data_IF_304152259315
#
_entry.id   IF_304152259315
#
_cell.length_a   1.000
_cell.length_b   1.000
_cell.length_c   1.000
_cell.angle_alpha   90.00
_cell.angle_beta   90.00
_cell.angle_gamma   90.00
#
_symmetry.space_group_name_H-M   'P 1'
#
loop_
_entity.id
_entity.type
_entity.pdbx_description
1 polymer ?
#
# COMPACT_ATOMS: atom_id res chain seq x y z
N UNK A 1 9.13 26.60 12.19
CA UNK A 1 8.03 27.48 13.34
C UNK A 1 8.45 28.01 14.86
N UNK A 2 7.87 28.83 15.49
CA UNK A 2 7.61 29.77 16.32
C UNK A 2 7.82 28.88 17.48
N UNK A 3 8.30 28.78 18.65
CA UNK A 3 7.92 28.00 19.70
C UNK A 3 6.13 28.31 20.42
N UNK A 4 5.74 29.27 20.12
CA UNK A 4 4.12 29.70 20.58
C UNK A 4 3.38 28.46 19.43
N UNK A 5 3.81 28.15 17.90
CA UNK A 5 2.92 27.30 17.48
C UNK A 5 3.59 25.83 17.81
N UNK A 6 4.54 25.33 17.95
CA UNK A 6 5.08 23.94 18.57
C UNK A 6 4.44 23.60 19.94
N UNK A 7 4.20 24.55 20.56
CA UNK A 7 3.54 24.45 21.90
C UNK A 7 2.31 24.75 21.72
N UNK A 8 1.48 24.73 20.58
CA UNK A 8 -0.11 24.86 20.72
C UNK A 8 -0.71 23.59 21.04
N UNK A 9 -1.61 23.83 21.89
CA UNK A 9 -3.05 22.46 22.06
C UNK A 9 -2.88 21.54 20.78
N UNK A 10 -3.22 22.16 19.75
CA UNK A 10 -3.82 21.53 18.23
C UNK A 10 -2.54 21.00 18.19
N UNK A 11 -0.86 21.07 17.35
CA UNK A 11 0.01 20.71 17.55
C UNK A 11 0.01 19.78 17.98
N UNK A 12 0.21 19.74 19.68
CA UNK A 12 0.58 18.63 20.69
C UNK A 12 -0.45 17.76 20.27
N UNK A 13 -1.69 17.75 20.48
CA UNK A 13 -2.43 17.08 20.56
C UNK A 13 -2.43 15.88 18.92
N UNK A 14 -2.50 16.37 18.09
CA UNK A 14 -2.15 16.27 16.59
C UNK A 14 -0.84 14.52 16.32
N UNK A 15 0.06 15.19 17.50
CA UNK A 15 1.13 14.38 17.41
C UNK A 15 0.85 13.59 18.35
N UNK A 16 0.26 13.19 19.59
CA UNK A 16 -0.03 12.50 20.59
C UNK A 16 -1.31 11.12 19.84
N UNK A 17 -1.92 11.75 19.26
CA UNK A 17 -2.59 11.49 18.28
C UNK A 17 -2.41 10.08 17.57
N UNK A 18 -1.03 11.01 16.46
CA UNK A 18 0.21 10.17 15.67
C UNK A 18 0.86 9.32 15.92
N UNK A 19 1.39 9.39 17.66
CA UNK A 19 2.11 8.18 18.19
C UNK A 19 0.92 7.43 18.70
N UNK A 20 -0.48 7.81 18.99
CA UNK A 20 -1.12 6.59 19.27
C UNK A 20 -1.59 5.67 18.32
N UNK A 21 -1.27 5.88 17.14
CA UNK A 21 -1.38 4.71 15.82
C UNK A 21 -0.42 4.17 15.45
N UNK A 22 -0.77 2.66 15.15
CA UNK A 22 0.23 1.68 14.94
C UNK A 22 1.48 2.16 13.73
N UNK A 23 0.35 3.09 13.01
CA UNK A 23 1.31 3.27 11.36
C UNK A 23 1.60 4.42 11.62
N UNK A 24 1.16 5.33 12.67
CA UNK A 24 2.42 7.06 13.05
C UNK A 24 3.43 6.48 13.74
N UNK A 25 3.59 5.86 14.42
CA UNK A 25 4.54 5.53 15.91
C UNK A 25 5.39 5.30 15.26
N UNK A 26 6.39 5.92 15.90
CA UNK A 26 8.19 5.76 15.64
C UNK A 26 8.84 6.20 16.80
N UNK A 27 10.25 5.39 17.13
CA UNK A 27 10.68 5.53 18.60
C UNK A 27 11.25 7.05 18.99
N UNK A 28 11.81 7.84 17.50
CA UNK A 28 12.49 8.94 17.64
C UNK A 28 11.57 9.63 17.60
N UNK A 29 9.97 9.43 16.83
CA UNK A 29 9.46 10.68 17.50
C UNK A 29 8.40 10.67 18.36
N UNK A 30 8.53 9.55 19.30
CA UNK A 30 8.29 10.12 20.88
C UNK A 30 9.24 10.17 21.52
N UNK A 31 10.18 10.12 21.08
CA UNK A 31 11.26 10.79 22.12
C UNK A 31 11.16 12.52 21.89
N UNK A 32 11.00 12.64 20.48
CA UNK A 32 10.97 14.02 20.26
C UNK A 32 9.59 14.86 20.82
N UNK A 33 8.82 13.95 20.74
CA UNK A 33 7.66 14.76 22.12
C UNK A 33 7.96 14.73 23.04
N UNK A 34 8.35 13.68 23.85
CA UNK A 34 8.21 14.03 25.05
C UNK A 34 9.44 15.12 25.32
N UNK A 35 10.68 15.30 24.73
CA UNK A 35 11.41 16.40 24.29
C UNK A 35 10.62 17.99 24.63
N UNK A 36 9.53 17.69 23.56
CA UNK A 36 8.88 18.90 22.81
C UNK A 36 7.50 19.09 23.87
N UNK A 37 7.03 18.23 25.09
CA UNK A 37 6.19 18.53 25.94
C UNK A 37 6.30 19.10 27.16
N UNK A 38 7.95 18.37 27.38
CA UNK A 38 8.73 18.90 28.61
C UNK A 38 9.41 20.40 27.95
N UNK A 39 9.57 20.98 27.07
CA UNK A 39 10.13 22.43 27.03
C UNK A 39 8.70 23.11 27.15
N UNK A 40 7.90 22.84 26.09
CA UNK A 40 6.41 23.45 26.50
C UNK A 40 5.96 23.80 28.15
N UNK A 41 6.40 22.91 28.45
CA UNK A 41 5.81 22.55 30.10
C UNK A 41 4.45 22.07 30.26
N UNK A 42 4.25 20.97 28.85
CA UNK A 42 2.71 20.98 28.67
C UNK A 42 2.22 19.56 29.33
N UNK A 43 1.40 19.31 30.45
CA UNK A 43 0.96 18.05 30.77
C UNK A 43 -0.37 17.81 29.94
N UNK A 44 -0.57 16.77 29.80
CA UNK A 44 -1.91 16.25 29.71
C UNK A 44 -1.60 15.59 28.45
N UNK A 45 -0.87 15.76 27.19
CA UNK A 45 -0.74 14.81 26.10
C UNK A 45 0.06 13.44 26.08
N UNK A 46 -0.62 12.54 26.82
CA UNK A 46 -0.26 11.08 26.70
C UNK A 46 -0.86 10.28 26.05
N UNK A 47 0.04 9.24 24.98
CA UNK A 47 -0.69 8.36 24.56
C UNK A 47 -0.54 7.19 24.66
N UNK A 48 -1.05 5.56 24.09
CA UNK A 48 -0.77 4.42 24.44
C UNK A 48 0.07 4.16 23.47
N UNK A 49 1.43 3.97 24.28
CA UNK A 49 2.42 3.09 22.82
C UNK A 49 1.48 1.79 22.13
N UNK A 50 1.08 1.93 20.53
CA UNK A 50 0.60 1.19 20.15
C UNK A 50 1.24 -0.19 20.49
N UNK A 51 0.64 -1.33 20.83
CA UNK A 51 1.49 -2.51 20.44
C UNK A 51 1.21 -2.99 19.07
N UNK A 52 2.57 -3.32 18.83
CA UNK A 52 2.93 -3.79 17.20
C UNK A 52 1.20 -4.88 17.36
N UNK A 53 0.84 -4.54 15.65
CA UNK A 53 -0.74 -5.49 15.59
C UNK A 53 0.22 -6.78 15.80
N UNK A 54 -0.38 -7.69 16.63
CA UNK A 54 0.25 -8.64 17.40
C UNK A 54 0.71 -10.05 16.02
N UNK A 55 1.74 -9.48 15.36
CA UNK A 55 2.29 -11.28 14.86
C UNK A 55 2.64 -11.29 15.86
N UNK A 56 1.85 -12.40 17.09
CA UNK A 56 2.83 -13.27 17.49
C UNK A 56 4.28 -13.20 17.37
N UNK A 57 5.16 -12.88 17.38
CA UNK A 57 7.14 -12.86 16.98
C UNK A 57 7.24 -13.06 18.10
N UNK A 58 7.00 -14.77 18.77
CA UNK A 58 7.51 -15.65 19.39
C UNK A 58 8.85 -15.69 18.47
N UNK A 59 9.60 -15.00 17.54
CA UNK A 59 10.85 -15.04 16.74
C UNK A 59 12.05 -15.27 17.39
N UNK A 60 12.21 -16.21 17.38
CA UNK A 60 13.50 -17.22 17.55
C UNK A 60 14.22 -16.77 15.57
N UNK A 61 14.97 -15.96 15.25
CA UNK A 61 15.42 -15.70 14.38
C UNK A 61 15.14 -15.64 12.89
N UNK A 62 15.42 -15.06 11.71
CA UNK A 62 15.60 -14.98 10.34
C UNK A 62 13.76 -15.73 9.90
N UNK A 63 12.89 -14.90 10.36
CA UNK A 63 11.72 -14.87 9.55
C UNK A 63 11.51 -14.00 8.36
N UNK A 64 11.46 -13.74 7.23
CA UNK A 64 10.91 -13.13 6.33
C UNK A 64 9.33 -12.60 6.92
N UNK A 65 8.61 -11.54 6.78
CA UNK A 65 7.18 -10.72 7.55
C UNK A 65 6.36 -12.16 6.70
N UNK A 66 5.43 -12.90 7.28
CA UNK A 66 4.92 -13.51 6.37
C UNK A 66 3.57 -13.02 6.84
N UNK A 67 3.31 -12.19 5.74
CA UNK A 67 1.65 -11.70 5.64
C UNK A 67 1.10 -13.20 5.41
N UNK A 68 0.19 -13.06 6.98
CA UNK A 68 -0.46 -14.25 6.91
C UNK A 68 -2.25 -14.59 5.86
N UNK A 69 -2.02 -15.48 4.78
CA UNK A 69 -2.71 -16.12 3.85
C UNK A 69 -2.05 -15.44 2.55
N UNK A 70 -0.94 -16.10 2.03
CA UNK A 70 -0.83 -16.18 0.05
C UNK A 70 -2.48 -16.10 -0.03
N UNK A 71 -2.66 -15.03 -1.10
CA UNK A 71 -3.84 -14.42 -1.62
C UNK A 71 -4.23 -16.08 -2.42
N UNK A 72 -5.41 -16.35 -2.61
CA UNK A 72 -6.25 -17.43 -2.80
C UNK A 72 -5.98 -17.56 -4.11
N UNK A 73 -5.22 -18.75 -4.80
CA UNK A 73 -5.00 -18.50 -6.58
C UNK A 73 -6.42 -18.95 -6.71
N UNK A 74 -7.01 -18.57 -7.66
CA UNK A 74 -8.41 -19.09 -8.30
C UNK A 74 -7.57 -19.89 -9.68
N UNK A 75 -6.71 -19.81 -10.18
CA UNK A 75 -5.96 -20.20 -11.47
C UNK A 75 -4.40 -20.25 -11.15
N UNK A 76 -3.96 -20.36 -12.47
CA UNK A 76 -2.34 -20.66 -13.35
C UNK A 76 -2.15 -19.71 -14.26
N UNK A 77 -1.41 -19.46 -14.72
CA UNK A 77 -0.97 -18.64 -15.70
C UNK A 77 0.74 -18.83 -15.88
N UNK A 78 1.13 -19.81 -17.27
CA UNK A 78 2.73 -20.00 -17.30
C UNK A 78 2.93 -19.04 -18.18
N UNK A 79 3.68 -18.66 -18.10
CA UNK A 79 4.88 -16.84 -18.94
C UNK A 79 5.50 -17.34 -20.10
N UNK A 80 5.02 -17.01 -21.33
CA UNK A 80 5.40 -16.80 -22.42
C UNK A 80 6.30 -16.04 -22.43
N UNK A 81 7.24 -16.41 -23.60
CA UNK A 81 8.54 -15.15 -24.46
C UNK A 81 8.28 -13.90 -24.71
N UNK A 82 7.02 -13.50 -24.94
CA UNK A 82 6.77 -12.02 -25.27
C UNK A 82 5.84 -11.36 -24.48
N UNK A 83 5.35 -12.04 -23.23
CA UNK A 83 4.79 -11.28 -22.37
C UNK A 83 5.38 -10.88 -20.84
N UNK A 84 4.78 -9.40 -21.24
CA UNK A 84 5.10 -8.02 -19.78
C UNK A 84 3.86 -8.22 -19.14
N UNK A 85 4.20 -7.47 -17.77
CA UNK A 85 2.99 -7.66 -16.72
C UNK A 85 1.99 -7.29 -16.63
N UNK A 86 1.76 -6.16 -17.70
CA UNK A 86 0.50 -5.64 -18.30
C UNK A 86 -0.25 -6.44 -19.21
N UNK A 87 0.57 -7.13 -20.03
CA UNK A 87 -0.30 -7.78 -20.87
C UNK A 87 -0.90 -9.49 -20.32
N UNK A 88 0.54 -9.43 -18.79
CA UNK A 88 -0.39 -10.61 -18.24
C UNK A 88 -1.91 -10.23 -17.69
N UNK A 89 -1.63 -9.61 -16.64
CA UNK A 89 -2.48 -9.43 -15.69
C UNK A 89 -3.99 -8.80 -17.17
N UNK A 90 -3.90 -8.46 -17.99
CA UNK A 90 -4.97 -8.17 -18.69
C UNK A 90 -5.50 -9.22 -19.15
N UNK A 91 -4.84 -10.38 -19.72
CA UNK A 91 -4.80 -11.79 -20.16
C UNK A 91 -5.30 -12.56 -18.85
N UNK A 92 -5.09 -12.53 -17.54
CA UNK A 92 -5.40 -13.11 -16.29
C UNK A 92 -7.49 -12.18 -16.02
N UNK A 93 -7.30 -10.93 -16.30
CA UNK A 93 -8.28 -10.55 -16.02
C UNK A 93 -8.41 -9.83 -14.53
N UNK A 94 -7.02 -9.35 -13.74
CA UNK A 94 -7.35 -9.21 -12.76
C UNK A 94 -6.03 -7.59 -12.62
N UNK A 95 -5.98 -7.37 -11.57
CA UNK A 95 -5.08 -5.56 -11.82
C UNK A 95 -3.90 -6.02 -12.02
N UNK A 96 -2.69 -5.14 -12.57
CA UNK A 96 -1.07 -5.58 -12.44
C UNK A 96 -0.82 -5.58 -11.10
N UNK A 97 -1.15 -4.88 -9.84
CA UNK A 97 -0.76 -5.12 -8.60
C UNK A 97 -0.74 -6.30 -8.09
N UNK A 98 -2.28 -6.81 -8.02
CA UNK A 98 -2.78 -7.75 -7.75
C UNK A 98 -2.07 -9.19 -8.02
N UNK A 99 -1.90 -9.07 -9.01
CA UNK A 99 -0.99 -10.64 -10.01
C UNK A 99 0.45 -10.57 -9.30
N UNK A 100 1.15 -9.24 -9.81
CA UNK A 100 2.59 -9.14 -8.97
C UNK A 100 2.39 -9.53 -7.20
N UNK A 101 1.72 -8.81 -6.53
CA UNK A 101 2.06 -9.10 -5.17
C UNK A 101 1.58 -10.29 -5.02
N UNK A 102 0.15 -11.08 -5.59
CA UNK A 102 0.30 -12.48 -5.64
C UNK A 102 1.68 -13.23 -5.32
N UNK A 103 2.12 -13.33 -6.37
CA UNK A 103 3.42 -13.81 -6.96
C UNK A 103 4.79 -13.18 -6.27
N UNK A 104 4.61 -12.58 -5.32
CA UNK A 104 6.00 -12.18 -4.81
C UNK A 104 7.04 -11.38 -5.33
N UNK A 105 6.25 -10.51 -6.80
CA UNK A 105 6.94 -9.93 -7.88
C UNK A 105 7.15 -8.32 -7.81
N UNK A 106 8.17 -7.51 -7.78
CA UNK A 106 8.45 -6.16 -7.71
C UNK A 106 6.92 -5.66 -8.30
N UNK A 107 6.10 -4.62 -7.28
CA UNK A 107 5.32 -4.07 -8.20
C UNK A 107 5.48 -2.55 -9.10
N UNK A 108 6.55 -2.68 -9.24
CA UNK A 108 6.92 -1.57 -10.63
C UNK A 108 7.43 -2.79 -11.79
N UNK A 109 7.25 -3.98 -11.98
CA UNK A 109 7.73 -4.70 -13.07
C UNK A 109 8.67 -5.07 -13.15
N UNK A 110 9.68 -4.77 -12.38
CA UNK A 110 11.59 -4.01 -12.34
C UNK A 110 11.84 -5.38 -13.01
N UNK A 111 11.66 -7.01 -12.68
CA UNK A 111 12.38 -7.96 -12.51
C UNK A 111 11.20 -9.16 -13.32
N UNK A 112 10.02 -8.68 -13.73
CA UNK A 112 9.37 -9.18 -14.78
C UNK A 112 10.03 -10.50 -15.66
N UNK A 113 10.93 -9.52 -16.58
CA UNK A 113 11.63 -10.56 -17.34
C UNK A 113 12.88 -11.72 -17.08
N UNK A 114 13.07 -11.85 -15.65
CA UNK A 114 13.48 -13.16 -14.88
C UNK A 114 12.53 -14.19 -14.84
N UNK A 115 10.96 -13.80 -14.16
CA UNK A 115 10.30 -14.50 -14.56
C UNK A 115 9.95 -15.64 -15.78
N UNK A 116 9.35 -14.15 -16.70
CA UNK A 116 9.33 -14.74 -17.89
C UNK A 116 10.77 -15.98 -18.61
N UNK A 117 11.77 -15.32 -18.57
CA UNK A 117 12.69 -16.61 -18.89
C UNK A 117 13.50 -17.64 -18.39
N UNK A 118 12.30 -17.75 -17.04
CA UNK A 118 12.19 -19.32 -16.61
C UNK A 118 11.01 -19.94 -16.90
N UNK A 119 10.22 -19.19 -17.92
CA UNK A 119 8.78 -19.60 -17.56
C UNK A 119 7.75 -19.74 -16.39
N UNK A 120 7.74 -19.19 -15.52
CA UNK A 120 7.48 -19.14 -14.13
C UNK A 120 6.04 -19.47 -14.76
N UNK A 121 5.75 -20.37 -13.65
CA UNK A 121 4.11 -20.52 -13.32
C UNK A 121 3.05 -19.36 -12.33
N UNK A 122 3.20 -18.82 -12.69
CA UNK A 122 2.01 -17.51 -11.72
C UNK A 122 0.34 -17.77 -11.16
N UNK A 123 0.12 -18.00 -10.11
CA UNK A 123 -0.75 -17.79 -9.42
C UNK A 123 -1.67 -16.77 -9.93
N UNK A 124 -3.32 -17.11 -10.12
CA UNK A 124 -3.88 -16.20 -10.79
C UNK A 124 -4.54 -15.90 -9.20
N UNK A 125 -4.86 -14.44 -8.98
CA UNK A 125 -5.68 -14.19 -7.95
C UNK A 125 -6.97 -13.97 -8.52
N UNK A 126 -7.87 -13.52 -7.47
CA UNK A 126 -9.37 -13.40 -7.91
C UNK A 126 -8.99 -12.17 -8.74
N UNK A 127 -9.83 -12.41 -9.96
CA UNK A 127 -10.71 -11.68 -11.04
C UNK A 127 -11.44 -10.29 -10.93
N UNK A 128 -11.18 -9.27 -11.88
CA UNK A 128 -12.18 -8.02 -11.57
C UNK A 128 -12.41 -7.68 -12.63
N UNK A 129 -12.92 -6.35 -12.86
CA UNK A 129 -13.78 -6.05 -14.24
C UNK A 129 -12.17 -4.90 -14.35
N UNK A 130 -11.08 -5.04 -15.26
CA UNK A 130 -9.75 -4.19 -16.05
C UNK A 130 -10.12 -2.90 -16.38
N UNK A 131 -9.69 -1.93 -15.90
CA UNK A 131 -9.00 -0.85 -16.78
C UNK A 131 -7.94 -0.46 -17.12
N UNK A 132 -7.28 0.04 -18.21
CA UNK A 132 -5.54 -0.18 -18.36
C UNK A 132 -5.42 1.80 -18.12
N UNK A 133 -4.89 2.24 -17.02
CA UNK A 133 -4.63 3.27 -17.05
C UNK A 133 -3.72 4.10 -17.60
N UNK A 134 -4.22 5.33 -18.04
CA UNK A 134 -4.07 6.08 -19.18
C UNK A 134 -2.71 7.42 -18.43
N UNK A 135 -2.05 8.07 -19.01
CA UNK A 135 -1.39 9.68 -18.78
C UNK A 135 -1.73 10.44 -17.97
N UNK A 136 -3.04 10.67 -18.22
CA UNK A 136 -4.02 11.75 -18.18
C UNK A 136 -5.17 11.04 -16.88
N UNK A 137 -5.67 10.53 -16.30
CA UNK A 137 -6.33 9.75 -15.69
C UNK A 137 -6.39 10.43 -14.58
N UNK A 138 -7.52 10.47 -13.85
CA UNK A 138 -7.52 10.78 -12.81
C UNK A 138 -8.85 9.65 -11.67
N UNK A 139 -7.98 9.37 -10.16
CA UNK A 139 -8.77 8.18 -9.57
C UNK A 139 -10.28 8.83 -9.53
N UNK A 140 -10.74 9.97 -9.38
CA UNK A 140 -12.28 10.81 -9.88
C UNK A 140 -12.78 10.38 -10.98
N UNK A 141 -12.03 10.72 -12.13
CA UNK A 141 -12.65 10.72 -13.55
C UNK A 141 -13.07 9.21 -13.54
N UNK A 142 -11.85 7.95 -13.33
CA UNK A 142 -12.00 6.90 -13.56
C UNK A 142 -13.31 6.53 -12.86
N UNK A 143 -13.37 6.65 -11.22
CA UNK A 143 -14.08 6.13 -10.71
C UNK A 143 -15.50 6.50 -10.78
N UNK A 144 -15.83 8.21 -11.23
CA UNK A 144 -16.80 8.22 -11.72
C UNK A 144 -17.64 7.75 -13.11
N UNK A 145 -16.34 7.16 -14.02
CA UNK A 145 -16.69 6.59 -15.27
C UNK A 145 -17.42 5.51 -15.67
N UNK A 146 -17.12 4.67 -14.08
CA UNK A 146 -17.78 3.12 -13.90
C UNK A 146 -18.60 2.77 -12.98
N UNK A 147 -19.44 4.54 -12.52
CA UNK A 147 -20.15 4.46 -11.33
C UNK A 147 -19.78 4.12 -9.64
N UNK A 148 -18.42 3.78 -9.64
CA UNK A 148 -18.03 3.55 -8.33
C UNK A 148 -17.84 4.86 -7.09
N UNK A 149 -17.45 4.55 -6.03
CA UNK A 149 -16.82 5.54 -5.31
C UNK A 149 -15.17 5.74 -5.30
N UNK A 150 -14.94 6.78 -5.24
CA UNK A 150 -13.65 6.84 -4.85
C UNK A 150 -12.56 5.71 -3.88
N UNK A 151 -13.33 5.56 -2.63
CA UNK A 151 -13.10 4.53 -1.68
C UNK A 151 -12.82 3.19 -2.55
N UNK A 152 -14.25 2.32 -3.00
CA UNK A 152 -14.20 1.63 -3.69
C UNK A 152 -13.02 1.26 -4.43
N UNK A 153 -12.67 2.11 -5.16
CA UNK A 153 -11.78 2.14 -6.04
C UNK A 153 -9.91 2.33 -5.71
N UNK A 154 -10.25 3.12 -4.89
CA UNK A 154 -8.55 2.74 -4.08
C UNK A 154 -8.65 1.42 -3.18
N UNK A 155 -10.14 0.96 -2.38
CA UNK A 155 -9.93 -0.54 -1.75
C UNK A 155 -9.28 -1.05 -2.66
N UNK A 156 -9.87 -1.26 -4.43
CA UNK A 156 -9.68 -2.35 -4.72
C UNK A 156 -8.11 -2.04 -5.67
N UNK A 157 -7.30 -1.16 -5.83
CA UNK A 157 -6.17 -0.48 -6.23
C UNK A 157 -5.06 0.31 -5.07
N UNK A 158 -4.35 -0.81 -4.01
CA UNK A 158 -3.67 -0.42 -2.89
C UNK A 158 -2.41 0.26 -3.29
N UNK A 159 -2.07 -0.13 -4.35
CA UNK A 159 -0.81 0.79 -4.88
C UNK A 159 -1.12 2.20 -5.21
N UNK A 160 -2.24 2.43 -5.47
CA UNK A 160 -2.68 4.43 -5.22
C UNK A 160 -2.70 4.13 -3.83
N UNK A 161 -1.56 5.43 -3.73
CA UNK A 161 -2.34 6.44 -2.28
C UNK A 161 -3.70 7.44 -1.78
N UNK A 162 -4.05 7.20 -0.81
CA UNK A 162 -5.31 7.73 -0.74
C UNK A 162 -5.27 9.39 -1.43
N UNK A 163 -4.67 10.34 -2.07
CA UNK A 163 -4.89 11.07 -2.85
C UNK A 163 -4.59 11.13 -4.27
N UNK A 164 -4.03 9.55 -4.80
CA UNK A 164 -3.92 9.33 -6.36
C UNK A 164 -2.27 10.13 -7.04
N UNK A 165 -2.12 10.95 -5.90
CA UNK A 165 -0.86 11.29 -6.61
C UNK A 165 0.67 10.63 -6.75
N UNK A 166 0.35 9.56 -6.31
CA UNK A 166 1.04 8.49 -7.41
C UNK A 166 0.83 7.94 -8.55
N UNK A 167 -0.25 7.80 -8.90
CA UNK A 167 -0.91 7.55 -10.17
C UNK A 167 0.01 7.03 -11.12
N UNK A 168 0.29 8.53 -12.13
CA UNK A 168 1.89 8.92 -12.43
C UNK A 168 2.75 7.74 -12.96
N UNK A 169 3.11 6.72 -12.39
CA UNK A 169 3.94 5.83 -11.74
C UNK A 169 3.25 4.56 -12.49
N UNK A 170 1.84 4.42 -12.74
CA UNK A 170 1.73 3.14 -13.11
C UNK A 170 0.46 3.23 -14.21
N UNK A 171 0.93 4.30 -15.44
CA UNK A 171 0.40 4.44 -16.82
C UNK A 171 1.11 2.95 -17.41
N UNK A 172 -0.15 2.48 -18.11
CA UNK A 172 -0.23 1.51 -18.56
C UNK A 172 -0.60 0.13 -17.11
N UNK A 173 -1.15 0.24 -16.50
CA UNK A 173 -1.41 -0.63 -15.76
C UNK A 173 -2.77 -1.25 -15.70
N UNK A 174 -3.07 -2.35 -15.13
CA UNK A 174 -4.58 -2.70 -14.88
C UNK A 174 -5.09 -2.70 -13.94
N UNK A 175 -6.15 -1.76 -13.57
CA UNK A 175 -6.51 -1.17 -12.01
C UNK A 175 -8.06 -2.02 -12.64
N UNK A 176 -8.34 -2.51 -11.14
CA UNK A 176 -9.90 -3.25 -10.93
C UNK A 176 -10.81 -1.74 -10.69
N UNK A 177 -12.09 -1.95 -11.70
CA UNK A 177 -12.97 -0.27 -11.52
C UNK A 177 -14.55 -1.56 -11.30
N UNK A 178 -14.20 -3.13 -10.71
CA UNK A 178 -15.51 -3.49 -10.33
C UNK A 178 -14.60 -5.11 -9.48
#
# INVERSE_FOLDING_TARGET
MTSNQSCSNCWLGVQALQLGNPIGYDDGLASDFAALTAGCSASGYTYARPTVFGINATATSSGTAQFTSPPTCTGSYTLQPSDNCNSVAKAMGVSTYSMLYANGLDIYCQKFDAAVNSSASLCTPPTCKTYTWGPYDTCNDVASQYGISLAHFLGWNPNLNSICSNAINFVGYQVCVS
#
